data_IF_232184003883
#
_entry.id   IF_232184003883
#
_cell.length_a   1.000
_cell.length_b   1.000
_cell.length_c   1.000
_cell.angle_alpha   90.00
_cell.angle_beta   90.00
_cell.angle_gamma   90.00
#
_symmetry.space_group_name_H-M   'P 1'
#
loop_
_entity.id
_entity.type
_entity.pdbx_description
1 polymer ?
#
# COMPACT_ATOMS: atom_id res chain seq x y z
N UNK A 1 19.73 17.22 5.21
CA UNK A 1 18.69 18.44 5.00
C UNK A 1 18.52 18.74 3.92
N UNK A 2 17.74 17.75 2.84
CA UNK A 2 17.22 17.65 1.66
C UNK A 2 15.23 18.16 1.88
N UNK A 3 15.13 19.45 1.98
CA UNK A 3 13.88 19.74 2.29
C UNK A 3 12.76 19.14 1.55
N UNK A 4 11.61 18.37 2.38
CA UNK A 4 10.33 17.44 1.80
C UNK A 4 9.83 19.44 0.68
N UNK A 5 9.39 19.34 -0.60
CA UNK A 5 9.13 20.18 -1.45
C UNK A 5 7.27 20.27 -0.74
N UNK A 6 7.04 20.59 -0.49
CA UNK A 6 5.35 20.43 -0.16
C UNK A 6 4.84 21.23 -1.18
N UNK A 7 5.19 21.17 -2.76
CA UNK A 7 4.88 21.54 -3.72
C UNK A 7 3.79 21.21 -4.94
N UNK A 8 4.85 19.62 -4.84
CA UNK A 8 4.23 18.56 -5.96
C UNK A 8 3.48 18.78 -6.77
N UNK A 9 2.29 18.51 -6.20
CA UNK A 9 0.77 18.32 -6.43
C UNK A 9 -0.12 20.09 -6.18
N UNK A 10 0.24 21.32 -5.75
CA UNK A 10 -0.74 22.12 -5.09
C UNK A 10 -1.43 22.48 -6.55
N UNK A 11 -0.35 22.80 -7.53
CA UNK A 11 -1.23 23.37 -8.85
C UNK A 11 -2.64 22.53 -8.90
N UNK A 12 -3.13 21.48 -8.42
CA UNK A 12 -4.35 20.59 -8.83
C UNK A 12 -5.43 21.47 -8.22
N UNK A 13 -5.49 22.23 -7.01
CA UNK A 13 -5.83 23.28 -5.91
C UNK A 13 -5.82 24.79 -6.42
N UNK A 14 -4.34 25.46 -6.72
CA UNK A 14 -4.37 26.14 -7.63
C UNK A 14 -5.56 26.54 -8.61
N UNK A 15 -5.24 25.25 -9.81
CA UNK A 15 -5.97 25.31 -11.05
C UNK A 15 -7.20 25.43 -10.85
N UNK A 16 -7.92 24.41 -10.09
CA UNK A 16 -9.56 24.16 -9.71
C UNK A 16 -10.08 25.46 -8.63
N UNK A 17 -9.61 26.09 -7.88
CA UNK A 17 -9.33 27.47 -7.12
C UNK A 17 -9.57 28.78 -8.32
N UNK A 18 -8.09 29.08 -8.84
CA UNK A 18 -8.26 30.62 -9.41
C UNK A 18 -9.11 30.35 -10.78
N UNK A 19 -9.10 29.00 -11.39
CA UNK A 19 -10.31 28.47 -12.44
C UNK A 19 -11.90 29.17 -12.14
N UNK A 20 -12.47 28.82 -10.71
CA UNK A 20 -13.52 28.98 -10.50
C UNK A 20 -14.17 27.26 -10.92
N UNK A 21 -13.41 26.27 -11.22
CA UNK A 21 -13.69 25.20 -12.01
C UNK A 21 -13.43 25.15 -12.80
N UNK A 22 -13.50 25.79 -13.79
CA UNK A 22 -13.68 25.98 -15.19
C UNK A 22 -12.60 24.95 -15.64
N UNK A 23 -10.97 24.88 -15.00
CA UNK A 23 -9.87 24.01 -15.49
C UNK A 23 -9.72 23.06 -14.66
N UNK A 24 -10.85 22.36 -13.95
CA UNK A 24 -10.77 21.42 -12.85
C UNK A 24 -10.52 20.24 -13.74
N UNK A 25 -11.04 19.84 -15.08
CA UNK A 25 -11.08 18.87 -15.95
C UNK A 25 -9.76 18.55 -15.96
N UNK A 26 -8.28 19.24 -16.05
CA UNK A 26 -7.18 19.32 -16.91
C UNK A 26 -6.45 18.39 -15.42
N UNK A 27 -6.63 18.40 -14.41
CA UNK A 27 -5.88 17.34 -13.26
C UNK A 27 -6.50 16.13 -12.72
N UNK A 28 -8.25 16.27 -13.28
CA UNK A 28 -8.43 15.08 -13.49
C UNK A 28 -8.28 14.25 -14.73
N UNK A 29 -7.78 14.56 -16.01
CA UNK A 29 -7.60 13.64 -16.68
C UNK A 29 -6.12 13.66 -16.50
N UNK A 30 -5.12 14.05 -15.98
CA UNK A 30 -4.06 14.11 -15.36
C UNK A 30 -3.82 12.84 -14.40
N UNK A 31 -4.64 12.95 -13.62
CA UNK A 31 -5.20 11.93 -12.43
C UNK A 31 -5.27 10.85 -12.93
N UNK A 32 -6.33 10.87 -13.90
CA UNK A 32 -6.72 9.10 -14.87
C UNK A 32 -5.83 8.60 -15.43
N UNK A 33 -4.64 9.01 -16.13
CA UNK A 33 -4.02 8.78 -17.05
C UNK A 33 -2.51 8.17 -16.03
N UNK A 34 -2.61 8.94 -14.87
CA UNK A 34 -1.39 8.43 -13.31
C UNK A 34 -1.48 7.62 -12.95
N UNK A 35 -3.01 7.58 -12.26
CA UNK A 35 -3.49 6.01 -11.69
C UNK A 35 -4.00 4.90 -12.43
N UNK A 36 -4.47 4.97 -13.84
CA UNK A 36 -5.14 3.73 -14.42
C UNK A 36 -6.31 3.05 -14.22
N UNK A 37 -7.07 4.03 -13.15
CA UNK A 37 -8.26 3.37 -12.83
C UNK A 37 -9.56 4.65 -13.72
N UNK A 38 -10.35 3.36 -13.39
CA UNK A 38 -11.64 3.46 -14.20
C UNK A 38 -12.59 4.38 -13.71
N UNK A 39 -12.12 4.51 -12.50
CA UNK A 39 -13.22 5.61 -11.53
C UNK A 39 -12.74 6.63 -11.34
N UNK A 40 -11.55 7.00 -11.67
CA UNK A 40 -10.98 8.37 -11.34
C UNK A 40 -11.23 8.62 -12.92
N UNK A 41 -11.24 7.62 -14.57
CA UNK A 41 -11.43 8.33 -15.68
C UNK A 41 -13.13 8.75 -15.54
N UNK A 42 -14.36 8.17 -14.55
CA UNK A 42 -15.63 8.42 -14.60
C UNK A 42 -15.92 10.20 -13.93
N UNK A 43 -14.58 10.24 -12.82
CA UNK A 43 -14.99 11.52 -12.64
C UNK A 43 -14.01 12.95 -13.44
N UNK A 44 -13.39 12.25 -14.48
CA UNK A 44 -12.62 13.40 -15.57
C UNK A 44 -13.61 13.74 -16.17
N UNK A 45 -14.52 12.56 -16.74
CA UNK A 45 -15.86 12.66 -18.09
C UNK A 45 -16.92 13.71 -17.08
N UNK A 46 -17.51 13.28 -15.89
CA UNK A 46 -18.18 14.30 -14.78
C UNK A 46 -17.84 15.46 -15.16
N UNK A 47 -16.54 16.11 -14.61
CA UNK A 47 -16.00 16.98 -14.26
C UNK A 47 -15.65 17.52 -15.27
N UNK A 48 -15.61 17.40 -17.02
CA UNK A 48 -15.90 17.73 -18.50
C UNK A 48 -16.79 18.10 -18.61
N UNK A 49 -18.16 17.74 -18.70
CA UNK A 49 -19.48 17.87 -18.74
C UNK A 49 -20.07 18.85 -17.78
N UNK A 50 -19.18 19.12 -16.25
CA UNK A 50 -19.66 20.07 -15.73
C UNK A 50 -19.01 21.82 -15.97
N UNK A 51 -17.82 21.43 -16.72
CA UNK A 51 -17.15 22.57 -17.63
C UNK A 51 -17.94 23.07 -18.10
N UNK A 52 -18.22 22.22 -19.26
CA UNK A 52 -18.77 22.55 -20.40
C UNK A 52 -20.59 23.47 -19.62
N UNK A 53 -21.27 22.53 -19.15
CA UNK A 53 -22.01 23.51 -18.36
C UNK A 53 -22.16 24.85 -17.95
N UNK A 54 -20.66 24.56 -17.39
CA UNK A 54 -20.73 26.43 -16.70
C UNK A 54 -20.71 27.43 -18.03
N UNK A 55 -19.39 26.46 -19.39
CA UNK A 55 -19.10 27.43 -19.85
C UNK A 55 -20.54 27.85 -20.84
N UNK A 56 -21.58 27.19 -20.93
CA UNK A 56 -23.06 27.29 -21.54
C UNK A 56 -23.79 28.35 -20.92
N UNK A 57 -23.98 28.39 -19.69
CA UNK A 57 -24.61 29.04 -18.61
C UNK A 57 -23.65 30.55 -18.60
N UNK A 58 -22.22 30.54 -18.91
CA UNK A 58 -21.46 31.71 -18.47
C UNK A 58 -21.85 32.43 -20.15
N UNK A 59 -22.19 31.81 -21.21
CA UNK A 59 -22.84 32.28 -22.78
C UNK A 59 -23.91 33.02 -22.68
N UNK A 60 -24.79 32.45 -21.87
CA UNK A 60 -25.90 32.65 -21.76
C UNK A 60 -26.45 33.95 -20.68
N UNK A 61 -25.43 34.05 -19.98
CA UNK A 61 -25.66 35.17 -18.56
C UNK A 61 -25.47 36.88 -19.71
N UNK A 62 -27.03 37.50 -19.21
CA UNK A 62 -26.67 38.47 -20.27
C UNK A 62 -25.36 39.35 -19.41
N UNK A 63 -24.89 39.87 -20.54
CA UNK A 63 -24.00 41.15 -19.89
C UNK A 63 -24.27 42.24 -18.88
N UNK A 64 -23.68 42.74 -18.21
CA UNK A 64 -23.68 43.91 -17.01
C UNK A 64 -24.36 45.02 -18.09
N UNK A 65 -25.47 45.88 -17.89
CA UNK A 65 -25.29 47.04 -18.32
C UNK A 65 -24.09 47.67 -18.27
N UNK A 66 -23.83 49.04 -18.94
CA UNK A 66 -22.90 49.95 -19.16
C UNK A 66 -22.46 50.65 -18.11
N UNK A 67 -23.63 50.82 -17.38
CA UNK A 67 -23.61 51.91 -16.17
C UNK A 67 -22.88 50.71 -15.04
N UNK A 68 -22.45 49.74 -15.35
CA UNK A 68 -22.32 48.43 -13.90
C UNK A 68 -23.07 48.03 -13.32
N UNK A 69 -24.65 48.08 -13.42
CA UNK A 69 -25.56 47.59 -12.90
C UNK A 69 -25.86 46.00 -13.30
N UNK A 70 -25.62 44.99 -11.77
CA UNK A 70 -25.86 43.54 -11.78
C UNK A 70 -27.00 44.00 -13.22
N UNK A 71 -27.27 42.92 -14.09
CA UNK A 71 -28.55 42.68 -14.38
C UNK A 71 -28.80 41.19 -13.72
N UNK A 72 -29.57 41.16 -12.69
CA UNK A 72 -30.17 40.47 -11.60
C UNK A 72 -31.18 39.14 -12.51
N UNK A 73 -30.63 38.12 -12.69
CA UNK A 73 -31.01 36.93 -13.60
C UNK A 73 -30.97 35.73 -13.19
N UNK A 74 -32.63 35.05 -13.06
CA UNK A 74 -32.33 33.79 -12.53
C UNK A 74 -30.98 32.73 -13.32
N UNK A 75 -30.94 32.76 -14.31
CA UNK A 75 -29.73 32.35 -14.62
C UNK A 75 -28.06 32.54 -14.14
N UNK A 76 -27.78 33.98 -14.40
CA UNK A 76 -26.36 34.38 -13.56
C UNK A 76 -26.24 34.05 -11.92
N UNK A 77 -28.11 33.81 -11.02
CA UNK A 77 -27.69 33.26 -9.88
C UNK A 77 -27.10 31.60 -9.83
N UNK A 78 -28.11 31.07 -11.11
CA UNK A 78 -27.74 29.71 -10.49
C UNK A 78 -26.30 29.12 -11.46
N UNK A 79 -25.95 29.99 -12.29
CA UNK A 79 -24.44 29.78 -12.79
C UNK A 79 -23.37 30.09 -11.58
N UNK A 80 -23.59 30.81 -11.00
CA UNK A 80 -22.72 31.18 -9.59
C UNK A 80 -22.80 30.32 -8.56
N UNK A 81 -24.01 29.30 -7.92
CA UNK A 81 -23.87 29.09 -7.10
C UNK A 81 -23.44 27.56 -7.74
N UNK A 82 -23.97 26.85 -9.05
CA UNK A 82 -23.40 25.98 -9.67
C UNK A 82 -21.87 25.94 -9.68
N UNK A 83 -21.36 27.21 -9.94
CA UNK A 83 -19.67 27.39 -10.11
C UNK A 83 -19.23 26.96 -8.46
N UNK A 84 -19.26 27.54 -8.10
CA UNK A 84 -19.43 27.50 -6.44
C UNK A 84 -19.64 26.03 -5.68
N UNK A 85 -20.52 25.18 -5.79
CA UNK A 85 -20.71 24.10 -5.70
C UNK A 85 -19.69 23.15 -6.62
N UNK A 86 -19.60 23.34 -7.68
CA UNK A 86 -17.97 22.66 -8.71
C UNK A 86 -17.19 22.95 -8.34
N UNK A 87 -16.72 24.03 -7.72
CA UNK A 87 -15.37 24.19 -7.30
C UNK A 87 -15.31 23.98 -6.10
N UNK A 88 -16.04 23.51 -4.99
CA UNK A 88 -15.94 22.74 -3.57
C UNK A 88 -15.86 21.78 -3.80
N UNK A 89 -16.36 20.40 -4.67
CA UNK A 89 -16.41 19.39 -5.03
C UNK A 89 -15.18 19.05 -5.63
N UNK A 90 -14.74 19.84 -6.84
CA UNK A 90 -13.23 19.50 -7.38
C UNK A 90 -12.45 19.69 -6.42
N UNK A 91 -12.35 20.46 -5.44
CA UNK A 91 -11.48 21.02 -4.42
C UNK A 91 -11.00 19.88 -3.39
N UNK A 92 -12.22 19.36 -2.50
CA UNK A 92 -11.93 17.71 -2.11
C UNK A 92 -11.77 16.42 -2.78
N UNK A 93 -12.06 16.40 -4.02
CA UNK A 93 -12.00 15.30 -4.67
C UNK A 93 -10.21 15.39 -5.18
N UNK A 94 -10.05 16.20 -5.88
CA UNK A 94 -8.62 16.61 -6.12
C UNK A 94 -7.57 16.72 -4.93
N UNK A 95 -8.25 16.76 -3.96
CA UNK A 95 -7.08 16.95 -2.43
C UNK A 95 -6.89 15.33 -2.04
N UNK A 96 -7.72 14.24 -2.49
CA UNK A 96 -7.61 12.92 -2.14
C UNK A 96 -6.64 12.71 -3.63
N UNK A 97 -7.13 12.86 -4.69
CA UNK A 97 -6.03 12.29 -5.97
C UNK A 97 -4.89 12.66 -6.07
N UNK A 98 -5.00 14.43 -5.99
CA UNK A 98 -3.47 14.62 -6.01
C UNK A 98 -2.33 13.86 -4.58
N UNK A 99 -3.19 13.39 -3.82
CA UNK A 99 -2.08 12.71 -2.88
C UNK A 99 -2.25 11.30 -3.46
N UNK A 100 -2.90 10.80 -4.06
CA UNK A 100 -2.51 9.60 -4.86
C UNK A 100 -1.27 9.52 -5.70
N UNK A 101 -2.29 10.88 -6.65
CA UNK A 101 -0.67 10.92 -7.87
C UNK A 101 0.72 10.78 -7.36
N UNK A 102 0.78 12.44 -6.52
CA UNK A 102 1.76 12.74 -5.94
C UNK A 102 2.63 11.87 -4.79
N UNK A 103 1.82 10.77 -4.08
CA UNK A 103 2.32 10.18 -3.24
C UNK A 103 3.46 9.33 -3.88
N UNK A 104 5.10 9.86 -3.57
CA UNK A 104 6.01 9.34 -4.16
C UNK A 104 5.43 8.05 -3.33
N UNK A 105 6.12 6.74 -3.82
CA UNK A 105 6.33 5.60 -2.75
C UNK A 105 6.51 6.13 -1.15
N UNK A 106 5.51 5.84 -0.52
CA UNK A 106 5.90 6.64 0.80
C UNK A 106 7.17 6.20 1.26
N UNK A 107 7.87 7.05 1.79
CA UNK A 107 9.39 6.81 2.35
C UNK A 107 8.53 6.05 3.38
N UNK A 108 9.32 4.50 2.72
CA UNK A 108 8.94 3.75 4.13
C UNK A 108 9.39 4.63 5.37
N UNK A 109 8.49 4.69 7.03
CA UNK A 109 8.23 6.05 7.24
C UNK A 109 10.15 5.44 8.08
N UNK A 110 10.91 6.67 7.58
CA UNK A 110 11.98 6.65 7.65
C UNK A 110 12.60 6.13 9.50
N UNK A 111 12.82 4.85 9.53
CA UNK A 111 12.88 4.07 10.88
C UNK A 111 13.22 5.30 11.73
N UNK A 112 12.79 5.52 13.04
CA UNK A 112 13.13 6.70 13.81
C UNK A 112 14.27 6.23 14.21
N UNK A 113 15.02 7.21 14.08
CA UNK A 113 16.74 7.68 14.15
C UNK A 113 16.53 7.13 15.60
N UNK A 114 18.28 6.24 16.22
CA UNK A 114 17.76 4.98 15.66
C UNK A 114 17.20 4.02 17.27
N UNK A 115 16.27 3.48 16.90
CA UNK A 115 16.31 1.97 17.63
C UNK A 115 17.84 1.55 17.25
N UNK A 116 18.49 1.12 18.07
CA UNK A 116 19.67 0.32 18.45
C UNK A 116 19.97 -0.51 16.96
N UNK A 117 20.89 -0.11 15.88
CA UNK A 117 20.97 -0.84 14.72
C UNK A 117 20.68 -2.32 14.77
N UNK A 118 21.41 -3.06 16.43
CA UNK A 118 20.85 -4.22 16.59
C UNK A 118 19.28 -4.97 16.51
N UNK A 119 18.40 -3.64 17.41
CA UNK A 119 17.35 -3.99 17.21
C UNK A 119 16.53 -3.03 16.11
N UNK A 120 16.81 -2.17 15.13
CA UNK A 120 16.66 -2.35 13.87
C UNK A 120 16.76 -3.42 13.08
N UNK A 121 17.55 -4.12 13.29
CA UNK A 121 18.00 -5.41 12.14
C UNK A 121 16.60 -6.77 12.31
N UNK A 122 16.39 -6.76 13.89
CA UNK A 122 15.54 -7.15 14.46
C UNK A 122 13.76 -7.29 14.37
N UNK A 123 13.79 -5.59 14.04
CA UNK A 123 12.27 -5.78 13.23
C UNK A 123 12.41 -5.94 11.89
N UNK A 124 13.40 -5.30 11.12
CA UNK A 124 13.86 -5.92 9.96
C UNK A 124 13.44 -7.46 9.72
N UNK A 125 13.88 -7.97 10.16
CA UNK A 125 13.90 -9.66 10.05
C UNK A 125 12.33 -10.03 10.24
N UNK A 126 11.76 -9.44 11.62
CA UNK A 126 10.02 -9.89 11.90
C UNK A 126 9.35 -9.51 10.60
N UNK A 127 9.61 -8.21 10.13
CA UNK A 127 8.28 -7.66 8.99
C UNK A 127 9.09 -9.09 7.74
N UNK A 128 9.76 -9.53 7.31
CA UNK A 128 10.27 -9.80 6.28
C UNK A 128 9.45 -11.02 6.73
N UNK A 129 9.47 -12.16 7.48
CA UNK A 129 8.72 -13.17 8.21
C UNK A 129 7.33 -12.72 7.80
N UNK A 130 7.07 -11.77 8.01
CA UNK A 130 5.02 -11.04 8.35
C UNK A 130 4.81 -11.29 6.49
N UNK A 131 5.99 -11.03 5.90
CA UNK A 131 5.42 -10.60 3.99
C UNK A 131 5.63 -12.02 4.05
N UNK A 132 6.59 -12.97 4.19
CA UNK A 132 6.84 -14.18 3.68
C UNK A 132 5.49 -15.40 3.80
N UNK A 133 4.82 -14.93 4.95
CA UNK A 133 3.80 -15.57 5.59
C UNK A 133 2.61 -15.07 4.57
N UNK A 134 2.65 -14.15 5.18
CA UNK A 134 1.33 -13.21 3.78
C UNK A 134 1.79 -13.92 2.34
N UNK A 135 2.62 -14.25 1.75
CA UNK A 135 2.83 -14.60 0.58
C UNK A 135 2.57 -15.81 0.49
N UNK A 136 2.98 -16.62 1.12
CA UNK A 136 2.78 -18.34 1.21
C UNK A 136 1.12 -18.34 2.10
N UNK A 137 0.54 -17.81 2.32
CA UNK A 137 -0.94 -17.53 2.08
C UNK A 137 -1.61 -17.28 1.31
N UNK A 138 -1.16 -16.58 0.14
CA UNK A 138 -1.65 -16.22 -0.97
C UNK A 138 -1.54 -16.48 -2.07
N UNK A 139 -0.08 -16.87 -2.10
CA UNK A 139 0.23 -17.78 -3.60
C UNK A 139 1.24 -18.91 -2.74
N UNK A 140 0.89 -20.14 -2.85
CA UNK A 140 1.72 -21.19 -2.35
C UNK A 140 2.92 -21.30 -3.58
N UNK A 141 2.96 -21.49 -4.60
CA UNK A 141 3.01 -21.45 -5.86
C UNK A 141 4.64 -20.58 -6.23
N UNK A 142 4.16 -19.57 -5.95
CA UNK A 142 5.36 -18.60 -5.96
C UNK A 142 6.20 -18.30 -5.04
N UNK A 143 5.62 -19.48 -3.46
CA UNK A 143 6.49 -19.25 -2.24
C UNK A 143 7.54 -20.10 -2.80
N UNK A 144 6.51 -21.18 -3.14
CA UNK A 144 7.86 -22.63 -3.66
C UNK A 144 8.88 -22.20 -4.55
N UNK A 145 8.27 -21.71 -5.75
CA UNK A 145 9.61 -20.74 -6.42
C UNK A 145 10.84 -20.17 -6.02
N UNK A 146 10.04 -19.61 -5.28
CA UNK A 146 10.98 -18.22 -4.37
C UNK A 146 12.22 -19.09 -3.16
N UNK A 147 11.73 -20.36 -2.67
CA UNK A 147 12.25 -21.13 -1.88
C UNK A 147 12.37 -20.45 -0.47
N UNK A 148 10.56 -20.05 0.12
CA UNK A 148 10.75 -19.91 1.21
C UNK A 148 10.86 -21.17 2.04
N UNK A 149 11.21 -20.34 3.32
CA UNK A 149 11.37 -21.40 4.19
C UNK A 149 12.82 -22.97 3.94
N UNK A 150 13.09 -22.32 2.40
CA UNK A 150 14.35 -23.00 2.41
C UNK A 150 15.66 -22.72 1.60
N UNK A 151 16.34 -21.78 2.69
CA UNK A 151 17.39 -21.05 2.40
C UNK A 151 18.73 -22.28 1.71
N UNK A 152 18.64 -23.42 1.99
CA UNK A 152 19.32 -24.37 1.50
C UNK A 152 19.08 -24.57 -0.05
N UNK A 153 18.05 -24.14 -0.72
CA UNK A 153 17.76 -23.90 -2.50
C UNK A 153 18.74 -22.57 -3.06
N UNK A 154 18.95 -21.75 -2.27
CA UNK A 154 19.83 -20.61 -2.65
C UNK A 154 19.29 -20.01 -3.78
N UNK A 155 17.72 -19.60 -3.43
CA UNK A 155 16.76 -18.90 -4.49
C UNK A 155 17.39 -17.12 -4.07
N UNK A 156 17.42 -16.91 -3.49
CA UNK A 156 17.87 -15.55 -3.41
C UNK A 156 16.67 -14.60 -2.70
N UNK A 157 15.59 -15.33 -2.27
CA UNK A 157 14.68 -14.33 -1.66
C UNK A 157 14.89 -14.43 -0.04
N UNK A 158 14.83 -13.45 1.01
CA UNK A 158 15.03 -12.93 2.23
C UNK A 158 13.72 -13.27 2.71
N UNK A 159 13.40 -14.27 3.14
CA UNK A 159 12.12 -14.75 4.26
C UNK A 159 11.82 -14.13 5.52
N UNK A 160 13.28 -13.62 6.10
CA UNK A 160 13.57 -13.19 7.47
C UNK A 160 13.98 -14.24 8.31
N UNK A 161 14.25 -15.55 7.62
CA UNK A 161 14.82 -16.62 8.26
C UNK A 161 13.75 -17.87 8.64
N UNK A 162 12.75 -17.65 7.40
CA UNK A 162 12.01 -18.66 8.03
C UNK A 162 12.57 -20.14 7.69
N UNK A 163 11.60 -21.18 8.53
CA UNK A 163 11.99 -22.33 8.47
C UNK A 163 10.91 -23.40 7.74
N UNK A 164 10.83 -24.40 6.51
CA UNK A 164 9.60 -24.88 6.13
C UNK A 164 10.00 -26.36 7.19
N UNK A 165 9.66 -26.63 8.16
CA UNK A 165 9.82 -27.94 9.14
C UNK A 165 9.28 -29.19 8.08
N UNK A 166 8.23 -28.87 7.68
CA UNK A 166 7.74 -30.17 6.67
C UNK A 166 8.95 -30.63 5.97
N UNK A 167 9.98 -29.65 4.93
CA UNK A 167 10.79 -30.18 3.84
C UNK A 167 12.23 -29.68 4.06
N UNK A 168 12.60 -28.83 5.20
CA UNK A 168 13.90 -28.49 5.18
C UNK A 168 15.07 -29.61 5.76
N UNK A 169 16.27 -29.41 5.29
CA UNK A 169 17.25 -30.29 5.72
C UNK A 169 17.22 -30.06 7.42
N UNK A 170 17.66 -31.27 8.15
CA UNK A 170 17.84 -31.27 10.07
C UNK A 170 18.95 -30.34 10.19
N UNK A 171 20.22 -29.73 9.46
CA UNK A 171 21.00 -28.33 9.27
C UNK A 171 20.09 -27.69 9.22
N UNK A 172 19.00 -27.11 8.72
CA UNK A 172 18.71 -26.27 7.96
C UNK A 172 17.67 -25.76 8.97
N UNK A 173 16.59 -26.96 9.53
CA UNK A 173 16.19 -26.44 10.93
C UNK A 173 16.50 -26.39 12.68
N UNK A 174 17.73 -27.11 12.66
CA UNK A 174 18.91 -26.66 13.84
C UNK A 174 19.54 -25.29 13.68
N UNK A 175 19.83 -24.93 12.36
CA UNK A 175 20.48 -23.20 12.34
C UNK A 175 19.32 -22.47 12.35
N UNK A 176 18.40 -22.55 12.44
CA UNK A 176 17.58 -21.17 11.66
C UNK A 176 16.80 -21.50 13.11
N UNK A 177 15.95 -22.61 13.59
CA UNK A 177 15.28 -22.50 14.89
C UNK A 177 16.51 -22.31 16.33
N UNK A 178 17.33 -22.65 15.86
CA UNK A 178 18.45 -22.43 17.18
C UNK A 178 17.99 -23.46 18.51
N UNK A 179 18.00 -25.04 17.14
CA UNK A 179 17.94 -26.19 18.06
C UNK A 179 19.13 -26.56 17.80
N UNK A 180 19.56 -27.82 18.99
CA UNK A 180 20.40 -28.43 19.04
C UNK A 180 20.21 -30.03 17.65
N UNK A 181 21.67 -30.00 17.27
CA UNK A 181 21.75 -31.54 16.15
C UNK A 181 20.75 -32.47 16.36
N UNK A 182 20.54 -32.84 17.47
CA UNK A 182 19.68 -33.84 18.41
C UNK A 182 18.11 -33.59 18.55
N UNK A 183 18.20 -32.21 19.05
CA UNK A 183 16.67 -31.77 18.96
C UNK A 183 15.75 -31.65 17.66
N UNK A 184 16.90 -31.21 16.33
CA UNK A 184 16.88 -31.02 14.81
C UNK A 184 16.34 -32.20 14.21
N UNK A 185 17.09 -33.31 14.87
CA UNK A 185 17.11 -34.93 14.73
C UNK A 185 15.58 -35.46 15.04
N UNK A 186 15.16 -35.38 16.21
CA UNK A 186 13.75 -35.73 16.79
C UNK A 186 12.71 -34.90 15.80
N UNK A 187 12.79 -33.65 15.63
CA UNK A 187 11.59 -32.84 14.88
C UNK A 187 11.82 -33.42 13.13
N UNK A 188 12.63 -34.20 12.71
CA UNK A 188 13.29 -34.76 11.38
C UNK A 188 12.56 -35.74 11.43
N UNK A 189 12.61 -36.55 12.54
CA UNK A 189 11.97 -38.58 13.12
C UNK A 189 10.25 -38.12 13.27
N UNK A 190 10.28 -37.43 13.85
CA UNK A 190 8.92 -37.11 14.48
C UNK A 190 8.25 -36.65 13.10
N UNK A 191 8.59 -35.81 12.04
CA UNK A 191 7.67 -35.99 10.56
C UNK A 191 7.92 -36.60 9.85
N UNK A 192 8.81 -37.88 9.91
CA UNK A 192 8.83 -38.67 9.06
C UNK A 192 7.76 -39.63 9.61
N UNK A 193 7.48 -40.07 10.48
CA UNK A 193 6.89 -41.17 11.70
C UNK A 193 5.36 -40.57 10.83
N UNK A 194 4.96 -39.74 11.19
CA UNK A 194 3.36 -38.72 10.33
C UNK A 194 3.62 -38.73 9.21
N UNK A 195 4.64 -38.48 8.38
CA UNK A 195 4.03 -38.23 6.68
C UNK A 195 4.17 -36.47 7.28
N UNK A 196 4.62 -36.32 7.83
CA UNK A 196 4.59 -34.27 7.97
C UNK A 196 3.56 -34.08 9.28
N UNK A 197 3.34 -32.55 9.60
CA UNK A 197 3.00 -32.05 10.46
C UNK A 197 2.11 -30.94 9.72
N UNK A 198 0.75 -30.81 10.19
CA UNK A 198 -0.38 -30.04 9.88
C UNK A 198 0.10 -28.62 10.19
N UNK A 199 0.37 -28.07 11.62
CA UNK A 199 0.67 -26.89 12.23
C UNK A 199 2.22 -27.27 12.87
N UNK A 200 2.36 -26.08 13.62
CA UNK A 200 3.47 -25.72 14.51
C UNK A 200 3.11 -26.38 16.18
N UNK A 201 2.43 -26.44 16.27
CA UNK A 201 1.60 -26.71 17.82
C UNK A 201 1.74 -28.03 17.97
N UNK A 202 1.51 -28.84 17.07
CA UNK A 202 1.39 -30.64 16.54
C UNK A 202 2.65 -31.07 16.71
N UNK A 203 3.94 -30.51 16.32
CA UNK A 203 5.36 -30.46 16.27
C UNK A 203 5.78 -30.51 17.92
N UNK A 204 5.32 -28.93 17.91
CA UNK A 204 5.75 -28.76 19.41
C UNK A 204 4.86 -30.11 20.57
N UNK A 205 4.24 -30.53 20.39
CA UNK A 205 3.26 -31.52 21.38
C UNK A 205 4.56 -33.22 21.39
N UNK A 206 4.51 -33.14 19.99
CA UNK A 206 5.66 -34.47 19.48
C UNK A 206 7.00 -34.70 19.55
N UNK A 207 7.59 -33.46 19.61
CA UNK A 207 8.89 -33.48 20.23
C UNK A 207 8.89 -32.40 21.63
N UNK A 208 9.17 -32.84 22.74
CA UNK A 208 8.75 -32.00 23.41
C UNK A 208 10.53 -31.13 24.02
N UNK A 209 9.90 -29.67 23.78
CA UNK A 209 11.49 -28.75 23.58
C UNK A 209 11.11 -27.86 24.81
N UNK A 210 11.78 -27.50 25.41
CA UNK A 210 12.16 -26.11 26.26
C UNK A 210 10.87 -25.11 25.87
N UNK A 211 10.16 -24.39 26.46
CA UNK A 211 9.01 -23.46 26.01
C UNK A 211 9.70 -22.06 25.98
N UNK A 212 10.83 -21.38 25.87
CA UNK A 212 11.45 -20.99 25.24
C UNK A 212 12.07 -21.44 23.82
N UNK A 213 12.52 -22.15 24.01
CA UNK A 213 12.83 -22.83 22.08
C UNK A 213 11.08 -23.01 21.22
N UNK A 214 10.39 -23.28 21.99
CA UNK A 214 8.82 -23.18 21.45
C UNK A 214 8.38 -22.04 21.37
N UNK A 215 8.54 -20.90 21.35
CA UNK A 215 8.54 -19.90 21.18
C UNK A 215 8.84 -18.95 19.98
N UNK A 216 10.26 -19.45 19.46
CA UNK A 216 11.03 -18.84 19.00
C UNK A 216 10.98 -19.75 17.32
N UNK A 217 10.66 -21.40 17.93
CA UNK A 217 9.97 -22.15 16.67
C UNK A 217 8.69 -21.41 16.09
N UNK A 218 7.56 -21.48 17.05
CA UNK A 218 6.75 -20.78 16.36
C UNK A 218 6.89 -19.09 15.84
N UNK A 219 7.65 -18.71 16.38
CA UNK A 219 8.29 -17.16 15.33
C UNK A 219 8.74 -17.38 13.77
N UNK A 220 9.79 -18.67 13.53
CA UNK A 220 10.63 -18.94 13.07
C UNK A 220 10.07 -19.97 11.57
N UNK A 221 9.45 -20.51 12.50
CA UNK A 221 8.89 -22.03 11.75
C UNK A 221 7.61 -21.75 10.98
N UNK A 222 7.05 -23.16 9.88
CA UNK A 222 5.90 -22.86 9.46
C UNK A 222 5.84 -24.10 8.83
N UNK A 223 4.27 -24.81 8.04
CA UNK A 223 4.70 -26.41 7.98
C UNK A 223 3.84 -26.30 6.17
#
# INVERSE_FOLDING_TARGET
MTANRPGRGVWYLLLAVLSFGFLACVPFWHAAQRLQRADVRRWAVAFTAVTGYLVVLAVLTPRPAADGTPVDSAVSTLGGFSALIAMVVAAVRLNGLRREVYAAPAPVPAPPVPADPAVAAVLAGRQKRADARDLLARDRSMARELGIGRPDLGRGYDDGGLVDINTAPVQVIAQRCDLTPEQAAAVVAAREARAGFFNVDEMLIDVPLPADVGDRIRERAFV
#
